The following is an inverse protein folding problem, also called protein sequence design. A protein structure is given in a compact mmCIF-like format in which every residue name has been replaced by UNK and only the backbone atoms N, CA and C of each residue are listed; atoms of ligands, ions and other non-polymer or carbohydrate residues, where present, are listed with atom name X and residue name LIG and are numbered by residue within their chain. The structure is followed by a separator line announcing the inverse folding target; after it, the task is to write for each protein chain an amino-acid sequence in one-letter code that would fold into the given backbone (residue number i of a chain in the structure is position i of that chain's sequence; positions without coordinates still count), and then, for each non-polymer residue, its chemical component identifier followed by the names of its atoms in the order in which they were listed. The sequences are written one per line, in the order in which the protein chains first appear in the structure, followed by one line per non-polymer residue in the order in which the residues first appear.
data_IF_385389236336
#
_entry.id   IF_385389236336
#
_cell.length_a   1.000
_cell.length_b   1.000
_cell.length_c   1.000
_cell.angle_alpha   90.00
_cell.angle_beta   90.00
_cell.angle_gamma   90.00
#
_symmetry.space_group_name_H-M   'P 1'
#
loop_
_entity.id
_entity.type
_entity.pdbx_description
1 polymer ?
#
# COMPACT_ATOMS: atom_id res chain seq x y z
N UNK A 1 -24.89 2.77 -43.58
CA UNK A 1 -23.88 2.48 -44.40
C UNK A 1 -23.39 3.31 -45.53
N UNK A 2 -21.86 2.83 -45.50
CA UNK A 2 -21.32 4.31 -45.98
C UNK A 2 -21.34 3.75 -47.62
N UNK A 3 -21.98 2.66 -48.45
CA UNK A 3 -22.15 2.38 -49.70
C UNK A 3 -22.99 1.01 -49.92
N UNK A 4 -23.31 1.24 -51.35
CA UNK A 4 -24.22 0.03 -51.24
C UNK A 4 -23.68 -1.27 -51.47
N UNK A 5 -24.21 -2.18 -51.25
CA UNK A 5 -23.66 -3.62 -50.69
C UNK A 5 -22.95 -4.20 -51.90
N UNK A 6 -23.30 -4.46 -53.42
CA UNK A 6 -22.55 -4.52 -54.72
C UNK A 6 -22.73 -3.71 -55.35
N UNK A 7 -21.84 -4.11 -56.50
CA UNK A 7 -21.49 -2.70 -57.53
C UNK A 7 -20.47 -1.78 -57.33
N UNK A 8 -19.52 -1.55 -56.61
CA UNK A 8 -18.87 -0.94 -56.25
C UNK A 8 -17.58 -0.77 -56.22
N UNK A 9 -16.96 -2.36 -56.51
CA UNK A 9 -15.31 -2.64 -56.54
C UNK A 9 -14.94 -2.30 -54.81
N UNK A 10 -15.03 -2.24 -53.93
CA UNK A 10 -15.03 -2.02 -52.90
C UNK A 10 -15.01 -3.09 -52.16
N UNK A 11 -14.65 -3.28 -50.93
CA UNK A 11 -15.10 -4.22 -49.83
C UNK A 11 -16.49 -4.05 -49.15
N UNK A 12 -16.91 -4.79 -48.58
CA UNK A 12 -18.19 -4.77 -48.21
C UNK A 12 -18.06 -3.96 -47.07
N UNK A 13 -19.17 -3.05 -46.02
CA UNK A 13 -19.13 -2.03 -45.28
C UNK A 13 -20.41 -1.82 -44.46
N UNK A 14 -20.59 -1.70 -43.26
CA UNK A 14 -21.93 -1.56 -42.71
C UNK A 14 -21.97 -0.40 -42.06
N UNK A 15 -21.00 0.41 -41.13
CA UNK A 15 -20.89 1.43 -40.24
C UNK A 15 -19.50 2.13 -41.05
N UNK A 16 -19.83 3.48 -40.92
CA UNK A 16 -18.13 4.30 -40.80
C UNK A 16 -17.84 4.15 -39.21
N UNK A 17 -18.20 4.05 -38.44
CA UNK A 17 -17.48 3.42 -37.19
C UNK A 17 -16.94 2.33 -36.79
N UNK A 18 -16.99 1.30 -37.75
CA UNK A 18 -16.91 -0.32 -37.74
C UNK A 18 -14.96 -0.33 -37.24
N UNK A 19 -14.67 -1.24 -36.30
CA UNK A 19 -13.76 -1.03 -35.88
C UNK A 19 -12.11 -1.33 -36.89
N UNK A 20 -12.47 -1.69 -37.81
CA UNK A 20 -11.65 -1.93 -38.93
C UNK A 20 -11.17 -0.48 -39.76
N UNK A 21 -11.86 0.49 -38.84
CA UNK A 21 -11.89 1.77 -39.53
C UNK A 21 -10.60 2.84 -39.17
N UNK A 22 -9.91 3.55 -39.81
CA UNK A 22 -9.37 4.41 -38.81
C UNK A 22 -10.41 5.63 -38.62
N UNK A 23 -10.99 6.11 -37.23
CA UNK A 23 -11.61 6.77 -36.38
C UNK A 23 -12.99 5.79 -36.10
N UNK A 24 -12.85 4.62 -36.40
CA UNK A 24 -13.58 3.97 -36.07
C UNK A 24 -13.45 3.49 -34.05
N UNK A 25 -14.54 2.67 -33.55
CA UNK A 25 -14.74 2.50 -32.28
C UNK A 25 -13.37 1.30 -32.13
N UNK A 26 -13.60 0.87 -30.79
CA UNK A 26 -12.53 0.50 -30.32
C UNK A 26 -13.18 -0.82 -30.29
N UNK A 27 -12.90 -2.57 -30.53
CA UNK A 27 -13.66 -3.74 -30.35
C UNK A 27 -13.99 -3.85 -29.16
N UNK A 28 -12.86 -3.71 -28.81
CA UNK A 28 -12.58 -4.10 -26.97
C UNK A 28 -12.14 -3.11 -26.01
N UNK A 29 -13.08 -1.99 -26.40
CA UNK A 29 -12.99 -0.80 -25.45
C UNK A 29 -12.79 -0.96 -24.06
N UNK A 30 -11.43 -0.37 -22.92
CA UNK A 30 -11.35 -0.55 -22.06
C UNK A 30 -12.98 0.14 -21.07
N UNK A 31 -13.83 -0.77 -20.49
CA UNK A 31 -14.72 -0.28 -19.27
C UNK A 31 -14.34 0.03 -17.69
N UNK A 32 -14.88 0.64 -17.54
CA UNK A 32 -14.47 0.58 -15.74
C UNK A 32 -14.90 -0.27 -15.13
N UNK A 33 -13.75 -1.11 -14.58
CA UNK A 33 -14.54 -2.31 -13.67
C UNK A 33 -13.44 -1.97 -12.59
N UNK A 34 -14.11 -3.00 -11.22
CA UNK A 34 -13.36 -2.90 -10.14
C UNK A 34 -12.46 -4.01 -9.79
N UNK A 35 -11.20 -3.99 -9.21
CA UNK A 35 -9.96 -5.06 -9.29
C UNK A 35 -9.81 -5.69 -7.71
N UNK A 36 -11.04 -5.48 -6.85
CA UNK A 36 -10.79 -5.73 -5.49
C UNK A 36 -10.77 -7.07 -5.64
N UNK A 37 -10.38 -7.99 -4.79
CA UNK A 37 -10.42 -9.41 -4.50
C UNK A 37 -10.41 -9.91 -3.50
N UNK A 38 -11.63 -10.75 -3.27
CA UNK A 38 -11.92 -10.88 -1.64
C UNK A 38 -10.74 -12.40 -1.11
N UNK A 39 -10.15 -11.47 -0.03
CA UNK A 39 -9.46 -12.30 0.91
C UNK A 39 -9.74 -12.88 2.10
N UNK A 40 -10.19 -14.57 2.41
CA UNK A 40 -10.53 -14.22 4.06
C UNK A 40 -9.61 -13.39 5.37
N UNK A 41 -10.29 -14.12 6.40
CA UNK A 41 -9.86 -13.15 7.41
C UNK A 41 -8.36 -14.04 8.06
N UNK A 42 -8.77 -15.49 7.93
CA UNK A 42 -7.75 -16.23 8.46
C UNK A 42 -6.32 -15.90 7.42
N UNK A 43 -6.48 -15.97 6.52
CA UNK A 43 -5.42 -15.72 5.51
C UNK A 43 -4.54 -14.65 5.92
N UNK A 44 -5.42 -13.28 6.32
CA UNK A 44 -4.86 -11.82 6.16
C UNK A 44 -4.29 -11.73 7.78
N UNK A 45 -4.90 -12.48 8.69
CA UNK A 45 -4.19 -12.69 9.87
C UNK A 45 -2.44 -13.38 9.85
N UNK A 46 -2.94 -14.38 9.21
CA UNK A 46 -1.83 -15.36 8.87
C UNK A 46 -0.75 -14.41 8.17
N UNK A 47 -0.84 -13.83 7.26
CA UNK A 47 0.07 -13.13 6.29
C UNK A 47 0.51 -11.69 7.23
N UNK A 48 -0.59 -11.49 8.18
CA UNK A 48 0.64 -10.20 9.00
C UNK A 48 1.22 -11.39 9.69
N UNK A 49 1.00 -12.28 10.18
CA UNK A 49 2.19 -13.26 11.36
C UNK A 49 3.21 -13.74 10.66
N UNK A 50 3.06 -13.81 9.55
CA UNK A 50 4.59 -14.37 8.59
C UNK A 50 5.34 -13.14 8.24
N UNK A 51 4.77 -12.27 7.76
CA UNK A 51 5.42 -10.63 8.07
C UNK A 51 6.14 -10.03 8.40
N UNK A 52 5.97 -10.22 9.88
CA UNK A 52 6.52 -9.73 11.52
C UNK A 52 7.65 -10.71 11.55
N UNK A 53 6.63 -12.23 11.47
CA UNK A 53 7.82 -13.46 11.39
C UNK A 53 9.45 -12.90 10.51
N UNK A 54 9.25 -12.76 9.15
CA UNK A 54 10.50 -12.84 8.41
C UNK A 54 11.02 -11.19 8.88
N UNK A 55 10.18 -10.38 9.57
CA UNK A 55 10.80 -9.08 9.83
C UNK A 55 11.95 -9.18 11.09
N UNK A 56 11.45 -10.23 12.27
CA UNK A 56 12.27 -10.02 12.89
C UNK A 56 13.27 -11.72 12.61
N UNK A 57 13.43 -12.64 11.38
CA UNK A 57 13.90 -13.20 11.03
C UNK A 57 15.38 -12.30 10.88
N UNK A 58 15.15 -11.63 9.93
CA UNK A 58 15.74 -10.39 9.17
C UNK A 58 16.72 -9.84 10.48
N UNK A 59 16.51 -10.07 11.92
CA UNK A 59 17.27 -8.87 12.38
C UNK A 59 16.46 -7.39 12.29
N UNK A 60 15.37 -7.14 11.60
CA UNK A 60 14.74 -5.69 11.73
C UNK A 60 13.58 -5.69 12.10
N UNK A 61 13.52 -6.23 13.07
CA UNK A 61 12.51 -5.96 14.44
C UNK A 61 12.84 -5.08 15.44
N UNK A 62 12.33 -3.90 15.52
CA UNK A 62 12.64 -3.22 16.97
C UNK A 62 11.46 -2.95 17.54
N UNK A 63 11.75 -3.36 18.88
CA UNK A 63 10.73 -2.89 20.10
C UNK A 63 11.41 -1.76 20.57
N UNK A 64 10.27 -0.47 20.75
CA UNK A 64 10.09 0.88 21.24
C UNK A 64 9.79 0.63 22.80
N UNK A 65 9.87 1.11 24.02
CA UNK A 65 8.66 0.94 25.25
C UNK A 65 8.16 2.36 24.73
N UNK A 66 8.36 3.75 24.42
CA UNK A 66 7.50 4.22 23.99
C UNK A 66 8.17 5.32 23.31
N UNK A 67 7.50 6.22 22.31
CA UNK A 67 8.11 6.97 21.33
C UNK A 67 7.15 8.37 21.68
N UNK A 68 7.04 8.74 21.95
CA UNK A 68 5.92 10.14 22.16
C UNK A 68 6.68 11.58 22.21
N UNK A 69 6.83 11.92 20.96
CA UNK A 69 8.02 13.93 21.15
C UNK A 69 7.05 14.69 21.37
N UNK A 70 7.42 15.51 22.34
CA UNK A 70 6.95 16.39 22.76
C UNK A 70 6.33 17.19 21.36
N UNK A 71 7.08 17.77 20.90
CA UNK A 71 6.65 18.42 19.60
C UNK A 71 7.04 17.63 18.02
N UNK A 72 6.17 18.49 17.03
CA UNK A 72 6.10 17.65 15.88
C UNK A 72 7.26 18.00 15.96
N UNK A 73 8.13 17.26 15.00
CA UNK A 73 9.56 17.60 14.51
C UNK A 73 10.19 16.77 13.17
N UNK A 74 10.17 16.77 12.20
CA UNK A 74 10.31 15.86 11.15
C UNK A 74 11.83 15.44 11.00
N UNK A 75 12.31 16.45 11.35
CA UNK A 75 13.97 16.63 11.50
C UNK A 75 14.43 15.69 12.72
N UNK A 76 13.82 15.71 13.53
CA UNK A 76 14.27 15.17 14.86
C UNK A 76 14.25 13.86 14.58
N UNK A 77 12.83 13.04 13.98
CA UNK A 77 12.63 12.18 13.34
C UNK A 77 13.38 11.37 12.73
N UNK A 78 13.70 12.05 11.42
CA UNK A 78 14.73 11.29 10.49
C UNK A 78 16.43 11.44 11.28
N UNK A 79 16.56 12.17 12.02
CA UNK A 79 17.94 11.83 12.99
C UNK A 79 17.92 10.79 13.66
N UNK A 80 16.79 10.32 14.62
CA UNK A 80 16.54 9.42 15.14
C UNK A 80 16.83 8.21 14.52
N UNK A 81 16.15 8.14 13.03
CA UNK A 81 15.86 6.79 12.21
C UNK A 81 17.75 7.11 11.85
N UNK A 82 18.41 7.93 11.43
CA UNK A 82 19.44 7.92 10.92
C UNK A 82 20.62 7.63 11.62
N UNK A 83 20.64 7.76 13.28
CA UNK A 83 21.32 7.21 14.29
C UNK A 83 21.03 5.99 14.76
N UNK A 84 20.01 5.25 14.37
CA UNK A 84 20.00 3.86 14.57
C UNK A 84 20.33 2.94 13.11
N UNK A 85 20.56 3.48 12.14
CA UNK A 85 21.00 3.20 10.86
C UNK A 85 19.60 2.88 10.27
N UNK A 86 18.70 3.55 10.21
CA UNK A 86 17.58 2.91 9.37
C UNK A 86 17.39 3.62 8.19
N UNK A 87 17.52 2.64 7.32
CA UNK A 87 17.17 3.54 6.01
C UNK A 87 16.22 3.70 5.71
N UNK A 88 14.80 3.21 6.17
CA UNK A 88 13.25 2.99 5.50
C UNK A 88 12.56 2.08 6.73
N UNK A 89 11.86 2.76 7.56
CA UNK A 89 10.90 1.63 8.82
C UNK A 89 9.72 2.08 8.99
N UNK A 90 8.89 1.19 8.93
CA UNK A 90 7.31 1.28 9.28
C UNK A 90 7.33 1.51 10.88
N UNK A 91 6.63 2.57 11.19
CA UNK A 91 6.49 2.50 12.81
C UNK A 91 5.29 2.41 12.83
N UNK A 92 5.00 1.21 13.68
CA UNK A 92 3.46 1.08 14.31
C UNK A 92 3.56 1.70 15.26
N UNK A 93 2.40 2.47 16.14
CA UNK A 93 1.87 3.10 17.12
C UNK A 93 0.47 3.07 17.28
N UNK A 94 0.07 3.83 18.49
CA UNK A 94 -1.36 3.72 19.27
C UNK A 94 -2.03 5.30 18.23
N UNK A 95 -3.20 4.81 18.18
CA UNK A 95 -3.62 6.20 17.11
C UNK A 95 -3.33 7.46 18.14
N UNK A 96 -3.45 7.72 19.31
CA UNK A 96 -3.94 8.89 19.81
C UNK A 96 -2.14 9.74 19.85
N UNK A 97 -1.04 9.32 19.32
CA UNK A 97 0.16 9.81 19.65
C UNK A 97 0.15 11.04 17.98
N UNK A 98 -0.67 11.86 17.52
CA UNK A 98 -0.26 12.93 16.65
C UNK A 98 0.89 13.27 16.42
N UNK A 99 1.42 13.47 17.46
CA UNK A 99 2.77 14.77 17.26
C UNK A 99 3.82 13.47 16.40
N UNK A 100 3.76 12.64 17.43
CA UNK A 100 5.00 11.09 16.36
C UNK A 100 4.17 11.16 14.69
N UNK A 101 2.86 11.23 14.50
CA UNK A 101 2.55 10.69 12.89
C UNK A 101 2.94 12.23 12.10
N UNK A 102 2.65 13.31 12.71
CA UNK A 102 2.95 14.29 11.94
C UNK A 102 4.54 14.83 11.93
N UNK A 103 5.28 13.99 13.03
CA UNK A 103 6.73 14.41 12.71
C UNK A 103 7.31 13.57 11.32
N UNK A 104 6.30 11.67 11.24
CA UNK A 104 7.22 10.86 10.37
C UNK A 104 6.20 11.65 8.91
N UNK A 105 4.94 11.90 8.55
CA UNK A 105 3.96 11.75 7.39
C UNK A 105 4.73 12.61 6.44
N UNK A 106 6.15 13.19 6.60
CA UNK A 106 6.36 14.22 5.48
C UNK A 106 7.90 13.42 5.11
N UNK A 107 8.37 12.22 5.64
CA UNK A 107 9.01 11.17 5.14
C UNK A 107 8.82 10.59 4.34
N UNK A 108 9.14 10.23 2.86
CA UNK A 108 9.27 9.54 2.28
C UNK A 108 9.57 7.79 2.53
N UNK A 109 10.73 7.36 3.29
CA UNK A 109 11.50 6.21 3.41
C UNK A 109 10.88 5.88 4.84
N UNK A 110 9.89 6.81 5.45
CA UNK A 110 9.62 6.41 7.17
C UNK A 110 7.99 6.84 6.95
N UNK A 111 7.39 5.65 7.31
CA UNK A 111 6.16 5.75 7.74
C UNK A 111 5.57 5.62 8.95
N UNK A 112 3.89 5.94 9.34
CA UNK A 112 3.66 5.80 10.21
C UNK A 112 2.36 5.59 10.36
N UNK A 113 2.06 4.04 11.02
CA UNK A 113 0.64 3.71 11.02
C UNK A 113 0.19 3.58 12.20
N UNK A 114 -1.24 3.41 12.47
CA UNK A 114 -1.75 3.02 14.01
C UNK A 114 -2.26 1.42 13.91
N UNK A 115 -1.96 0.51 14.59
CA UNK A 115 -2.34 -0.55 14.86
C UNK A 115 -3.40 -1.08 14.08
N UNK A 116 -4.28 -0.42 13.68
CA UNK A 116 -5.56 -0.78 13.51
C UNK A 116 -5.45 -1.11 12.12
N UNK A 117 -4.28 0.01 10.90
CA UNK A 117 -4.27 -0.07 9.71
C UNK A 117 -2.60 -0.58 9.54
N UNK A 118 -2.45 -1.88 10.04
CA UNK A 118 -1.68 -2.58 9.86
C UNK A 118 -2.02 -3.18 8.58
N UNK A 119 -0.84 -2.91 7.80
CA UNK A 119 -1.38 -3.76 6.56
C UNK A 119 0.21 -4.85 6.14
N UNK A 120 0.03 -5.84 5.00
CA UNK A 120 1.58 -6.70 4.77
C UNK A 120 2.00 -6.43 3.80
N UNK A 121 1.31 -5.26 2.91
CA UNK A 121 2.05 -4.08 1.66
C UNK A 121 3.17 -3.52 2.49
N UNK A 122 3.08 -2.11 3.38
CA UNK A 122 3.90 -1.95 4.24
C UNK A 122 4.64 -2.40 5.32
N UNK A 123 4.52 -3.57 5.41
CA UNK A 123 5.49 -4.19 6.44
C UNK A 123 6.42 -4.66 5.40
N UNK A 124 6.46 -5.18 4.49
CA UNK A 124 7.34 -6.06 3.47
C UNK A 124 7.68 -5.10 2.85
N UNK A 125 7.27 -3.50 2.48
CA UNK A 125 7.65 -1.96 1.83
C UNK A 125 8.96 -1.64 2.47
N UNK A 126 9.11 -1.66 3.65
CA UNK A 126 9.81 -1.08 4.65
C UNK A 126 11.02 -2.28 4.83
N UNK A 127 12.26 -1.48 4.96
CA UNK A 127 13.26 -2.36 5.39
C UNK A 127 12.97 -3.02 6.97
N UNK A 128 12.66 -1.87 7.68
CA UNK A 128 12.44 -2.17 9.18
C UNK A 128 11.28 -2.11 9.88
N UNK A 129 10.97 -2.86 10.69
CA UNK A 129 9.74 -2.33 11.31
C UNK A 129 10.31 -1.94 13.16
N UNK A 130 9.40 -1.06 13.36
CA UNK A 130 9.45 -0.60 14.78
C UNK A 130 8.01 -0.76 15.32
N UNK A 131 7.93 -1.35 16.86
CA UNK A 131 6.71 -1.61 17.11
C UNK A 131 7.02 -0.61 18.21
N UNK A 132 5.79 0.36 18.82
CA UNK A 132 5.81 0.45 20.21
C UNK A 132 5.35 -0.47 20.99
N UNK A 133 5.66 -1.00 22.23
CA UNK A 133 5.28 -1.59 23.51
C UNK A 133 3.96 -2.23 23.74
N UNK A 134 3.24 -0.92 23.41
CA UNK A 134 1.76 -0.91 23.55
C UNK A 134 0.62 -1.25 22.14
N UNK A 135 1.75 -1.32 21.11
CA UNK A 135 1.18 -1.69 19.64
C UNK A 135 1.62 -3.10 19.71
N UNK A 136 2.37 -3.61 20.18
CA UNK A 136 2.87 -4.96 19.95
C UNK A 136 1.86 -5.83 21.18
N UNK A 137 1.70 -5.60 22.31
CA UNK A 137 0.51 -6.16 22.70
C UNK A 137 -0.70 -5.97 22.36
N UNK A 138 -1.22 -4.92 21.47
CA UNK A 138 -2.50 -4.99 21.00
C UNK A 138 -2.25 -5.52 19.22
N UNK A 139 -1.74 -5.78 19.06
CA UNK A 139 -1.17 -6.56 17.58
C UNK A 139 -1.26 -8.14 18.42
N UNK A 140 -0.75 -8.36 19.30
CA UNK A 140 -0.70 -9.92 19.55
C UNK A 140 -2.63 -9.78 20.21
N UNK A 141 -2.96 -9.50 20.80
CA UNK A 141 -4.82 -9.59 20.50
C UNK A 141 -5.26 -9.74 19.44
N UNK A 142 -5.19 -8.88 18.70
CA UNK A 142 -5.78 -9.04 17.37
C UNK A 142 -5.32 -10.14 16.14
N UNK A 143 -4.22 -10.53 16.60
CA UNK A 143 -3.59 -11.64 15.82
C UNK A 143 -3.49 -12.81 17.04
N UNK A 144 -4.34 -12.93 17.94
CA UNK A 144 -4.51 -14.77 18.16
C UNK A 144 -6.04 -14.72 17.70
#
# INVERSE_FOLDING_TARGET
KPYKQKGTGRARQGSIRASQWVGGGKAMAPKMRDHEYHVPKQVRKAAIRAAISKRNADKALFVLDAWAPAKPSTKEAVNAFGKLGLESALVLGMKDNQNLFKSIRNAEKYKFLPVEGANVYDILRHNSLILTKDAAQALSGVLA
#
